data_IF_801961557295
#
_entry.id   IF_801961557295
#
_cell.length_a   1.000
_cell.length_b   1.000
_cell.length_c   1.000
_cell.angle_alpha   90.00
_cell.angle_beta   90.00
_cell.angle_gamma   90.00
#
_symmetry.space_group_name_H-M   'P 1'
#
loop_
_entity.id
_entity.type
_entity.pdbx_description
1 polymer ?
#
# COMPACT_ATOMS: atom_id res chain seq x y z
N UNK A 1 1.39 4.33 5.84
CA UNK A 1 0.28 3.77 5.39
C UNK A 1 0.57 2.75 4.02
N UNK A 2 2.16 2.49 3.74
CA UNK A 2 2.76 1.45 3.57
C UNK A 2 2.39 0.37 4.33
N UNK A 3 2.46 0.57 5.42
CA UNK A 3 2.47 -0.86 6.28
C UNK A 3 1.44 -1.42 6.02
N UNK A 4 0.52 -1.01 5.55
CA UNK A 4 -0.97 -1.57 6.19
C UNK A 4 -0.89 -2.90 4.93
N UNK A 5 0.23 -3.18 3.72
CA UNK A 5 0.15 -4.34 3.06
C UNK A 5 0.54 -5.64 3.83
N UNK A 6 1.72 -5.23 5.07
CA UNK A 6 2.11 -6.08 6.15
C UNK A 6 0.78 -6.34 6.94
N UNK A 7 0.21 -5.35 7.07
CA UNK A 7 -1.40 -5.12 8.09
C UNK A 7 -1.95 -6.43 7.40
N UNK A 8 -2.26 -6.43 6.11
CA UNK A 8 -3.17 -7.20 5.62
C UNK A 8 -2.36 -8.73 5.33
N UNK A 9 -1.46 -8.82 4.98
CA UNK A 9 -0.57 -10.28 4.85
C UNK A 9 -1.02 -10.89 6.48
N UNK A 10 -0.65 -10.44 7.26
CA UNK A 10 -0.77 -10.83 8.61
C UNK A 10 -1.83 -11.26 9.17
N UNK A 11 -2.88 -10.29 8.85
CA UNK A 11 -4.07 -10.45 9.19
C UNK A 11 -4.89 -11.72 8.36
N UNK A 12 -4.43 -11.86 6.88
CA UNK A 12 -4.70 -12.59 5.87
C UNK A 12 -4.52 -14.08 6.70
N UNK A 13 -3.07 -14.47 6.85
CA UNK A 13 -2.47 -15.77 7.41
C UNK A 13 -2.74 -16.21 8.79
N UNK A 14 -4.20 -15.10 9.51
CA UNK A 14 -4.23 -15.47 10.25
C UNK A 14 -5.84 -15.51 10.36
N UNK A 15 -6.32 -15.42 9.06
CA UNK A 15 -7.83 -15.50 9.12
C UNK A 15 -8.73 -16.31 8.25
N UNK A 16 -9.59 -17.69 8.66
CA UNK A 16 -9.77 -18.71 7.47
C UNK A 16 -11.00 -17.70 6.48
N UNK A 17 -11.34 -18.56 5.70
CA UNK A 17 -12.37 -17.83 4.25
C UNK A 17 -13.58 -17.78 5.01
N UNK A 18 -13.93 -18.75 5.99
CA UNK A 18 -15.32 -18.47 6.71
C UNK A 18 -15.55 -17.34 7.90
N UNK A 19 -13.93 -16.94 8.23
CA UNK A 19 -14.00 -16.23 9.14
C UNK A 19 -14.24 -14.94 8.71
N UNK A 20 -14.12 -14.37 6.95
CA UNK A 20 -13.83 -13.44 6.26
C UNK A 20 -15.74 -12.89 6.20
N UNK A 21 -17.05 -13.74 6.59
CA UNK A 21 -17.65 -13.46 6.95
C UNK A 21 -18.22 -12.80 7.91
N UNK A 22 -17.36 -13.22 9.24
CA UNK A 22 -17.76 -12.96 11.07
C UNK A 22 -17.74 -11.34 10.72
N UNK A 23 -18.30 -10.50 11.47
CA UNK A 23 -18.78 -9.27 11.92
C UNK A 23 -17.43 -8.62 13.07
N UNK A 24 -17.60 -7.52 12.50
CA UNK A 24 -16.55 -6.74 14.00
C UNK A 24 -17.35 -5.63 13.65
N UNK A 25 -17.50 -4.59 15.04
CA UNK A 25 -17.75 -3.70 15.81
C UNK A 25 -17.18 -2.76 15.87
N UNK A 26 -17.41 -1.72 15.33
CA UNK A 26 -16.31 -0.41 15.25
C UNK A 26 -16.54 0.05 17.01
N UNK A 27 -15.41 0.32 17.41
CA UNK A 27 -15.18 1.03 18.60
C UNK A 27 -14.54 2.06 18.96
N UNK A 28 -15.45 2.68 19.84
CA UNK A 28 -15.15 4.47 20.20
C UNK A 28 -13.16 4.46 20.36
N UNK A 29 -12.58 3.17 21.09
CA UNK A 29 -11.31 3.95 20.97
C UNK A 29 -10.31 3.49 19.89
N UNK A 30 -10.84 2.82 18.56
CA UNK A 30 -10.34 3.31 17.05
C UNK A 30 -10.76 4.14 16.58
N UNK A 31 -11.74 4.82 16.51
CA UNK A 31 -12.32 5.85 16.55
C UNK A 31 -11.69 7.25 16.66
N UNK A 32 -11.39 7.22 18.10
CA UNK A 32 -10.89 8.14 18.72
C UNK A 32 -9.23 8.19 18.51
N UNK A 33 -8.67 7.17 18.38
CA UNK A 33 -7.33 7.00 18.22
C UNK A 33 -7.20 7.91 16.51
N UNK A 34 -7.74 7.18 15.40
CA UNK A 34 -7.86 7.31 14.60
C UNK A 34 -8.05 9.49 13.96
N UNK A 35 -8.59 10.10 14.99
CA UNK A 35 -9.32 11.24 14.90
C UNK A 35 -7.95 12.12 15.54
N UNK A 36 -7.39 11.54 16.38
CA UNK A 36 -6.29 12.40 17.50
C UNK A 36 -5.18 12.41 16.74
N UNK A 37 -4.92 10.88 16.01
CA UNK A 37 -3.45 10.68 15.03
C UNK A 37 -3.51 11.52 13.63
N UNK A 38 -4.91 11.99 13.13
CA UNK A 38 -5.23 12.45 12.01
C UNK A 38 -5.04 11.44 10.63
N UNK A 39 -5.41 10.26 11.21
CA UNK A 39 -5.22 8.84 10.32
C UNK A 39 -6.31 8.91 8.90
N UNK A 40 -5.77 8.71 8.30
CA UNK A 40 -6.71 8.28 6.53
C UNK A 40 -7.83 7.24 7.09
N UNK A 41 -9.47 7.39 7.09
CA UNK A 41 -9.71 6.74 7.30
C UNK A 41 -11.26 5.58 6.17
N UNK A 42 -11.80 4.86 6.70
CA UNK A 42 -13.16 4.48 5.80
C UNK A 42 -13.91 5.44 5.89
N UNK A 43 -14.21 5.70 7.34
CA UNK A 43 -15.60 6.81 8.11
C UNK A 43 -16.00 6.10 8.95
N UNK A 44 -15.34 4.54 9.47
CA UNK A 44 -16.91 3.51 10.15
C UNK A 44 -16.86 4.47 11.35
N UNK A 45 -18.33 4.13 11.62
CA UNK A 45 -18.84 5.11 12.67
C UNK A 45 -18.98 3.89 14.21
N UNK A 46 -18.59 4.37 15.24
CA UNK A 46 -19.01 4.05 16.56
C UNK A 46 -20.38 2.99 16.33
N UNK A 47 -19.72 1.78 17.11
CA UNK A 47 -20.87 1.00 17.24
C UNK A 47 -21.42 -0.14 15.55
N UNK A 48 -20.78 0.82 14.71
CA UNK A 48 -21.16 0.58 13.10
C UNK A 48 -20.31 -1.09 13.04
N UNK A 49 -21.34 -2.08 12.70
CA UNK A 49 -20.63 -3.48 12.29
C UNK A 49 -21.01 -3.43 10.83
N UNK A 50 -19.72 -4.45 10.36
CA UNK A 50 -18.73 -4.47 8.78
C UNK A 50 -18.52 -6.18 9.22
N UNK A 51 -18.60 -6.41 7.72
CA UNK A 51 -17.68 -8.19 7.38
C UNK A 51 -16.35 -7.53 7.79
N UNK A 52 -16.02 -9.07 8.38
CA UNK A 52 -14.24 -8.34 8.28
C UNK A 52 -13.43 -8.62 7.10
N UNK A 53 -13.94 -8.93 6.35
CA UNK A 53 -13.55 -8.76 4.85
C UNK A 53 -13.84 -7.24 4.58
N UNK A 54 -14.51 -6.80 4.42
CA UNK A 54 -14.55 -5.30 4.12
C UNK A 54 -13.76 -4.23 5.07
N UNK A 55 -13.07 -5.04 5.96
CA UNK A 55 -11.92 -4.55 6.89
C UNK A 55 -10.44 -4.65 5.93
N UNK A 56 -10.58 -5.78 5.34
CA UNK A 56 -9.15 -5.96 4.05
C UNK A 56 -9.70 -4.68 3.01
N UNK A 57 -10.80 -4.55 2.59
CA UNK A 57 -10.79 -3.25 1.34
C UNK A 57 -10.55 -2.19 1.72
N UNK A 58 -10.90 -2.00 2.76
CA UNK A 58 -10.81 -0.70 3.58
C UNK A 58 -9.32 -0.07 4.05
N UNK A 59 -9.01 -1.49 4.68
CA UNK A 59 -7.34 -1.13 5.13
C UNK A 59 -6.54 -0.45 3.47
N UNK A 60 -7.07 -1.41 2.35
CA UNK A 60 -6.20 -1.27 1.35
C UNK A 60 -6.57 0.00 0.51
N UNK A 61 -8.06 -0.23 -0.19
CA UNK A 61 -8.41 1.46 -1.02
C UNK A 61 -8.72 2.38 -0.28
N UNK A 62 -8.89 2.32 0.66
CA UNK A 62 -9.12 4.12 1.53
C UNK A 62 -8.24 4.58 2.20
N UNK A 63 -7.23 3.28 2.35
CA UNK A 63 -6.00 3.17 3.55
C UNK A 63 -6.08 3.79 4.57
N UNK A 64 -7.42 2.92 5.16
CA UNK A 64 -8.62 3.43 6.85
C UNK A 64 -7.60 2.82 7.32
N UNK A 65 -7.52 3.63 8.35
CA UNK A 65 -6.57 3.62 9.95
C UNK A 65 -7.61 2.37 10.82
N UNK A 66 -8.78 2.99 10.68
CA UNK A 66 -10.03 2.62 10.89
C UNK A 66 -10.23 1.06 10.66
N UNK A 67 -10.34 0.69 9.88
CA UNK A 67 -10.36 -0.70 9.04
C UNK A 67 -9.04 -1.55 9.29
N UNK A 68 -7.68 -1.08 9.73
CA UNK A 68 -6.39 -1.74 9.87
C UNK A 68 -6.80 -2.12 11.57
N UNK A 69 -6.82 -1.44 12.23
CA UNK A 69 -7.24 -1.30 13.64
C UNK A 69 -8.47 -1.73 13.87
N UNK A 70 -9.44 -2.54 12.80
CA UNK A 70 -10.13 -3.55 13.10
C UNK A 70 -9.71 -4.96 12.98
N UNK A 71 -8.93 -5.17 11.99
CA UNK A 71 -8.23 -6.36 11.50
C UNK A 71 -7.48 -6.77 12.71
N UNK A 72 -6.25 -5.64 13.03
CA UNK A 72 -5.49 -5.56 14.54
C UNK A 72 -6.25 -6.26 15.55
N UNK A 73 -7.41 -5.51 16.08
CA UNK A 73 -8.17 -5.70 17.10
C UNK A 73 -9.24 -7.37 17.11
N UNK A 74 -9.24 -7.82 16.07
CA UNK A 74 -10.17 -9.06 15.54
C UNK A 74 -9.53 -10.04 15.67
N UNK A 75 -8.08 -10.20 14.71
CA UNK A 75 -6.84 -10.86 15.20
C UNK A 75 -6.38 -11.24 16.33
N UNK A 76 -5.77 -10.40 17.09
CA UNK A 76 -4.97 -10.21 18.26
C UNK A 76 -5.28 -9.62 19.63
N UNK A 77 -6.69 -8.71 19.40
CA UNK A 77 -7.35 -8.32 20.51
C UNK A 77 -7.03 -6.91 20.91
N UNK A 78 -5.33 -6.31 20.56
CA UNK A 78 -5.26 -5.49 20.55
C UNK A 78 -4.56 -4.75 19.10
N UNK A 79 -3.77 -3.80 18.99
CA UNK A 79 -2.63 -3.08 18.20
C UNK A 79 -1.59 -3.48 18.34
N UNK A 80 -1.59 -3.48 20.16
CA UNK A 80 0.29 -4.31 20.57
C UNK A 80 0.59 -5.34 20.44
N UNK A 81 -0.75 -6.43 20.96
CA UNK A 81 -0.73 -8.02 20.41
C UNK A 81 -0.48 -7.83 18.58
N UNK A 82 -0.80 -7.23 17.86
CA UNK A 82 -0.94 -7.68 16.26
C UNK A 82 0.30 -7.41 15.65
N UNK A 83 0.85 -6.12 16.10
CA UNK A 83 2.46 -5.78 16.07
C UNK A 83 3.31 -6.63 16.19
N UNK A 84 3.49 -7.46 17.47
CA UNK A 84 4.39 -8.39 17.46
C UNK A 84 4.02 -9.04 16.53
N UNK A 85 2.73 -10.07 16.17
CA UNK A 85 2.57 -10.45 15.16
C UNK A 85 3.36 -10.39 13.60
N UNK A 86 3.45 -8.68 13.43
CA UNK A 86 4.02 -7.77 12.70
C UNK A 86 5.67 -7.83 12.47
N UNK A 87 6.00 -7.98 13.33
CA UNK A 87 7.73 -8.16 13.78
C UNK A 87 7.54 -9.55 13.58
N UNK A 88 7.05 -10.36 14.29
CA UNK A 88 7.61 -11.97 13.63
C UNK A 88 7.59 -12.64 12.40
N UNK A 89 5.92 -11.77 11.29
CA UNK A 89 6.38 -11.64 10.10
C UNK A 89 8.00 -11.26 9.43
N UNK A 90 8.18 -10.02 9.78
CA UNK A 90 9.37 -9.55 9.38
C UNK A 90 10.95 -10.16 9.50
N UNK A 91 11.02 -11.31 10.60
CA UNK A 91 11.73 -12.71 10.85
C UNK A 91 11.66 -13.36 10.02
N UNK A 92 10.21 -14.13 9.70
CA UNK A 92 9.69 -15.05 8.95
C UNK A 92 10.73 -14.65 7.14
N UNK A 93 10.20 -13.59 6.95
CA UNK A 93 10.47 -13.04 5.77
C UNK A 93 12.12 -12.78 5.63
N UNK A 94 12.65 -12.64 6.46
CA UNK A 94 13.98 -12.60 6.37
C UNK A 94 14.81 -11.06 6.35
N UNK A 95 13.76 -10.39 6.79
CA UNK A 95 14.47 -8.70 6.89
C UNK A 95 14.23 -8.01 8.64
N UNK A 96 14.17 -8.66 8.96
CA UNK A 96 14.11 -7.90 10.60
C UNK A 96 14.95 -6.73 11.10
N UNK A 97 16.55 -7.41 10.98
CA UNK A 97 17.88 -6.65 10.07
C UNK A 97 17.12 -5.35 9.82
N UNK A 98 17.06 -4.96 8.98
CA UNK A 98 16.29 -3.92 8.43
C UNK A 98 14.98 -2.75 8.21
N UNK A 99 13.94 -3.97 8.89
CA UNK A 99 12.37 -3.59 8.81
C UNK A 99 12.10 -3.61 10.36
N UNK A 100 11.35 -2.93 11.07
CA UNK A 100 10.96 -2.79 12.46
C UNK A 100 9.62 -2.31 12.18
N UNK A 101 8.84 -2.55 12.89
CA UNK A 101 7.13 -1.25 13.02
C UNK A 101 6.42 -1.30 14.38
N UNK A 102 6.12 -0.33 14.47
CA UNK A 102 5.34 0.13 15.73
C UNK A 102 4.11 -0.20 15.97
N UNK A 103 3.57 0.01 14.83
CA UNK A 103 1.77 0.34 14.67
C UNK A 103 1.78 -0.10 13.24
N UNK A 104 0.03 -0.67 13.20
CA UNK A 104 -0.38 -1.93 12.46
C UNK A 104 -0.67 -0.72 11.23
N UNK A 105 -0.98 0.88 11.17
CA UNK A 105 -1.46 1.96 10.36
C UNK A 105 -0.27 2.70 9.36
N UNK A 106 0.94 2.72 10.34
CA UNK A 106 2.00 3.49 9.31
C UNK A 106 2.05 4.90 9.52
N UNK A 107 1.75 5.10 10.86
CA UNK A 107 2.03 6.78 11.52
C UNK A 107 3.82 6.41 11.85
N UNK A 108 4.29 7.63 11.28
CA UNK A 108 5.64 7.76 12.19
C UNK A 108 5.64 7.66 13.47
N UNK A 109 7.40 6.86 13.54
CA UNK A 109 7.75 6.41 14.73
C UNK A 109 9.44 6.42 14.60
N UNK A 110 10.14 6.94 15.06
CA UNK A 110 11.67 6.67 14.78
C UNK A 110 12.16 5.28 14.70
N UNK A 111 11.14 4.78 15.69
CA UNK A 111 11.68 2.87 15.14
C UNK A 111 10.81 2.24 13.99
N UNK A 112 9.98 2.82 13.60
CA UNK A 112 9.19 2.57 12.58
C UNK A 112 9.60 2.45 10.93
N UNK A 113 10.14 1.81 10.56
CA UNK A 113 11.21 1.84 9.42
C UNK A 113 11.35 0.36 8.68
N UNK A 114 11.74 0.26 7.63
CA UNK A 114 12.03 -0.37 6.82
C UNK A 114 12.58 0.28 5.33
N UNK A 115 13.55 -0.42 4.34
CA UNK A 115 14.07 0.20 3.66
C UNK A 115 13.28 -0.47 2.31
N UNK A 116 13.44 0.38 1.37
CA UNK A 116 12.26 0.29 -0.39
C UNK A 116 12.01 -1.71 -0.50
N UNK A 117 13.02 -2.22 -0.12
CA UNK A 117 13.80 -3.72 -0.49
C UNK A 117 13.07 -4.37 0.27
N UNK A 118 12.83 -3.94 1.67
CA UNK A 118 11.77 -4.96 2.28
C UNK A 118 10.33 -4.76 2.07
N UNK A 119 10.28 -3.60 1.63
CA UNK A 119 9.18 -2.85 1.39
C UNK A 119 8.72 -3.78 0.31
N UNK A 120 9.19 -4.49 -0.91
CA UNK A 120 9.33 -5.14 -1.58
C UNK A 120 9.00 -6.82 -1.76
N UNK A 121 9.81 -7.06 -0.78
CA UNK A 121 9.49 -8.33 0.10
C UNK A 121 8.55 -8.90 0.60
N UNK A 122 7.92 -7.78 1.34
CA UNK A 122 6.43 -7.77 2.18
C UNK A 122 5.57 -8.05 0.97
N UNK A 123 5.56 -6.64 -0.48
CA UNK A 123 4.43 -6.79 -1.09
C UNK A 123 4.56 -8.38 -1.99
N UNK A 124 5.66 -8.97 -2.09
CA UNK A 124 5.71 -9.83 -3.11
C UNK A 124 5.08 -11.40 -2.06
N UNK A 125 5.23 -11.22 -0.59
CA UNK A 125 5.22 -12.03 -0.17
C UNK A 125 3.26 -11.55 -0.27
N UNK A 126 2.73 -10.67 0.11
CA UNK A 126 0.95 -10.52 0.25
C UNK A 126 0.99 -10.66 -1.29
N UNK A 127 1.19 -10.23 -2.12
CA UNK A 127 0.62 -10.73 -3.55
C UNK A 127 1.01 -12.36 -4.21
N UNK A 128 1.85 -13.07 -3.28
CA UNK A 128 1.36 -14.44 -3.25
C UNK A 128 0.24 -15.67 -2.60
N UNK A 129 -0.21 -14.55 -0.89
CA UNK A 129 -1.32 -14.92 -0.30
C UNK A 129 -2.77 -14.26 -1.56
N UNK A 130 -3.87 -15.31 -1.68
CA UNK A 130 -5.08 -15.13 -2.48
C UNK A 130 -5.52 -13.96 -2.28
N UNK A 131 -6.30 -13.71 -0.96
CA UNK A 131 -6.74 -12.41 -0.42
C UNK A 131 -5.97 -11.41 -0.36
N UNK A 132 -4.94 -11.47 0.19
CA UNK A 132 -4.16 -9.73 -0.30
C UNK A 132 -4.17 -9.27 -1.48
N UNK A 133 -3.56 -10.56 -3.01
CA UNK A 133 -3.69 -10.38 -4.30
C UNK A 133 -5.12 -9.34 -4.88
N UNK A 134 -6.00 -9.95 -4.40
CA UNK A 134 -7.67 -9.80 -4.74
C UNK A 134 -7.74 -8.28 -4.35
N UNK A 135 -7.12 -8.28 -2.89
CA UNK A 135 -7.71 -6.89 -2.34
C UNK A 135 -6.62 -5.52 -3.13
N UNK A 136 -5.43 -5.65 -2.91
CA UNK A 136 -4.64 -5.22 -3.56
C UNK A 136 -4.43 -4.44 -5.18
N UNK A 137 -5.03 -5.66 -5.68
CA UNK A 137 -5.74 -5.67 -7.15
C UNK A 137 -6.74 -4.91 -7.44
N UNK A 138 -7.90 -4.76 -6.30
CA UNK A 138 -9.03 -4.62 -6.49
C UNK A 138 -8.83 -2.81 -7.07
N UNK A 139 -9.97 -2.61 -7.77
CA UNK A 139 -9.69 -1.19 -8.09
C UNK A 139 -10.98 -0.37 -7.11
N UNK A 140 -11.77 -0.49 -6.96
CA UNK A 140 -13.26 -0.14 -6.66
C UNK A 140 -13.46 -1.52 -5.82
N UNK A 141 -14.47 -1.02 -4.25
CA UNK A 141 -15.02 -2.39 -3.89
C UNK A 141 -16.67 -1.52 -3.57
N UNK A 142 -17.75 -2.24 -3.41
CA UNK A 142 -18.61 -1.54 -2.73
C UNK A 142 -19.32 -2.37 -1.44
N UNK A 143 -18.99 -1.69 -0.50
CA UNK A 143 -19.62 -2.23 0.43
C UNK A 143 -21.03 -2.42 0.88
N UNK A 144 -20.80 -3.35 1.97
CA UNK A 144 -22.89 -3.61 2.31
C UNK A 144 -23.24 -2.50 3.21
N UNK A 145 -24.40 -2.39 3.09
CA UNK A 145 -24.95 -0.89 3.29
C UNK A 145 -25.21 -1.37 4.63
N UNK A 146 -25.40 -0.30 5.82
CA UNK A 146 -25.38 -0.41 7.36
C UNK A 146 -26.13 0.74 7.95
N UNK A 147 -26.27 0.64 9.11
CA UNK A 147 -27.33 1.72 9.40
C UNK A 147 -26.48 3.29 9.15
N UNK A 148 -25.39 3.25 9.41
CA UNK A 148 -24.81 4.52 9.55
C UNK A 148 -24.52 5.15 8.16
N UNK A 149 -24.16 3.59 7.09
CA UNK A 149 -23.66 4.21 5.49
C UNK A 149 -25.22 3.37 4.64
N UNK A 150 -26.90 3.47 4.63
CA UNK A 150 -27.48 3.02 4.10
C UNK A 150 -27.39 2.79 2.55
N UNK A 151 -26.35 3.27 1.99
CA UNK A 151 -26.22 2.84 0.56
C UNK A 151 -24.71 2.31 0.58
N UNK A 152 -24.04 1.76 1.39
CA UNK A 152 -23.10 1.33 1.54
C UNK A 152 -21.82 2.58 0.95
N UNK A 153 -20.92 2.26 0.73
CA UNK A 153 -19.72 2.96 0.28
C UNK A 153 -18.84 2.45 -1.05
N UNK A 154 -17.99 3.28 -1.56
CA UNK A 154 -17.36 2.81 -2.93
C UNK A 154 -15.68 3.64 -2.18
N UNK A 155 -15.34 2.58 -2.08
CA UNK A 155 -13.80 2.24 -1.55
C UNK A 155 -13.11 2.26 -3.21
N UNK A 156 -11.74 3.19 -3.08
CA UNK A 156 -11.20 3.05 -4.46
C UNK A 156 -9.58 3.10 -4.13
N UNK A 157 -8.81 2.06 -4.94
CA UNK A 157 -7.49 2.23 -4.75
C UNK A 157 -7.53 3.24 -6.30
N UNK A 158 -6.42 4.37 -5.33
CA UNK A 158 -6.49 5.73 -6.32
C UNK A 158 -5.22 5.37 -7.19
N UNK A 159 -3.91 4.55 -6.78
CA UNK A 159 -2.97 4.15 -7.22
C UNK A 159 -3.11 3.30 -8.88
N UNK A 160 -4.11 2.34 -8.54
CA UNK A 160 -4.31 1.20 -9.49
C UNK A 160 -5.23 2.04 -10.98
N UNK A 161 -5.94 2.97 -10.21
CA UNK A 161 -6.91 4.05 -10.76
C UNK A 161 -6.06 5.00 -11.82
N UNK A 162 -5.19 5.70 -11.54
CA UNK A 162 -4.71 6.51 -11.87
C UNK A 162 -3.49 6.12 -13.16
N UNK A 163 -2.94 4.86 -12.98
CA UNK A 163 -1.97 3.95 -13.67
C UNK A 163 -2.56 3.58 -14.99
N UNK A 164 -3.93 2.84 -14.73
CA UNK A 164 -4.52 2.11 -15.50
C UNK A 164 -4.64 2.54 -17.07
N UNK A 165 -4.89 3.85 -17.18
CA UNK A 165 -4.62 4.57 -18.86
C UNK A 165 -3.19 4.99 -19.02
N UNK A 166 -1.83 4.55 -18.13
CA UNK A 166 -0.79 4.84 -19.05
C UNK A 166 -0.06 4.00 -19.31
N UNK A 167 1.01 4.19 -20.38
CA UNK A 167 1.56 3.37 -20.87
C UNK A 167 2.97 2.67 -19.90
N UNK A 168 2.59 1.74 -19.87
CA UNK A 168 3.61 1.06 -19.22
C UNK A 168 4.49 0.22 -19.34
N UNK A 169 4.68 -0.27 -20.77
CA UNK A 169 5.31 -0.31 -21.73
C UNK A 169 5.10 -1.97 -22.27
N UNK A 170 3.68 -2.44 -21.92
CA UNK A 170 3.37 -3.91 -21.86
C UNK A 170 2.95 -4.66 -20.47
N UNK A 171 3.34 -3.78 -19.45
CA UNK A 171 2.70 -4.10 -18.21
C UNK A 171 1.73 -4.10 -17.88
N UNK A 172 0.74 -5.03 -17.24
CA UNK A 172 -0.51 -4.75 -16.20
C UNK A 172 0.28 -4.74 -14.66
N UNK A 173 -0.23 -3.29 -14.28
CA UNK A 173 -0.66 -3.44 -13.13
C UNK A 173 -1.31 -4.18 -12.08
N UNK A 174 -1.03 -5.28 -11.57
CA UNK A 174 -2.22 -6.10 -10.85
C UNK A 174 -2.56 -5.49 -9.16
N UNK A 175 -1.41 -5.29 -8.61
CA UNK A 175 -1.20 -4.38 -7.16
C UNK A 175 -0.80 -3.40 -6.94
N UNK A 176 -1.54 -2.91 -5.69
CA UNK A 176 -0.66 -1.54 -5.23
C UNK A 176 -1.31 -1.02 -3.94
N UNK A 177 -0.22 -0.25 -3.05
CA UNK A 177 -0.46 0.49 -2.10
C UNK A 177 0.40 1.67 -2.17
N UNK A 178 -0.05 3.00 -2.04
CA UNK A 178 0.16 4.12 -1.73
C UNK A 178 0.49 4.61 0.09
N UNK A 179 1.56 5.16 0.16
CA UNK A 179 1.71 6.27 1.74
C UNK A 179 2.40 7.21 1.72
N UNK A 180 1.63 8.36 2.88
CA UNK A 180 2.73 9.09 2.76
C UNK A 180 2.58 9.52 4.20
N UNK A 181 4.01 10.08 4.83
CA UNK A 181 4.33 11.13 6.02
C UNK A 181 4.99 12.06 5.59
N UNK A 182 5.38 12.81 6.56
CA UNK A 182 6.13 14.12 6.03
C UNK A 182 7.55 13.58 6.09
N UNK A 183 8.08 13.20 7.01
CA UNK A 183 9.50 11.97 6.70
C UNK A 183 9.71 10.91 5.44
N UNK A 184 8.54 10.43 5.32
CA UNK A 184 9.31 9.62 4.16
C UNK A 184 8.42 10.07 2.62
N UNK A 185 7.99 11.18 2.83
CA UNK A 185 7.56 11.82 1.29
C UNK A 185 6.34 10.96 0.69
N UNK A 186 6.00 11.19 -0.92
CA UNK A 186 5.01 9.89 -1.09
C UNK A 186 5.94 8.77 -1.60
N UNK A 187 5.31 7.85 -1.27
CA UNK A 187 5.81 6.07 -1.33
C UNK A 187 4.89 5.62 -2.11
N UNK A 188 5.25 4.61 -2.94
CA UNK A 188 4.27 3.75 -3.61
C UNK A 188 5.08 2.44 -4.15
N UNK A 189 4.33 1.25 -4.07
CA UNK A 189 4.64 -0.37 -4.04
C UNK A 189 3.17 -0.31 -4.74
N UNK A 190 4.03 -1.48 -6.14
CA UNK A 190 3.28 -2.09 -7.00
C UNK A 190 3.67 -3.11 -7.69
N UNK A 191 2.74 -4.37 -7.78
CA UNK A 191 3.07 -5.22 -8.77
C UNK A 191 2.65 -5.25 -10.07
N UNK A 192 3.71 -5.66 -10.54
CA UNK A 192 3.08 -5.80 -12.51
C UNK A 192 3.33 -7.16 -13.04
N UNK A 193 2.44 -7.11 -14.13
CA UNK A 193 2.71 -7.91 -14.72
C UNK A 193 2.68 -8.28 -16.17
N UNK A 194 3.75 -9.44 -16.67
CA UNK A 194 3.82 -9.24 -18.46
C UNK A 194 2.58 -10.24 -19.04
N UNK A 195 2.52 -9.71 -20.25
CA UNK A 195 1.13 -11.39 -20.67
C UNK A 195 1.76 -12.44 -20.91
N UNK A 196 3.22 -13.00 -20.47
CA UNK A 196 3.93 -14.06 -20.25
C UNK A 196 3.74 -15.04 -18.51
N UNK A 197 3.18 -13.63 -17.94
CA UNK A 197 3.07 -14.04 -16.22
C UNK A 197 4.14 -13.78 -15.78
N UNK A 198 5.30 -12.95 -16.01
CA UNK A 198 6.66 -12.47 -15.03
C UNK A 198 5.83 -11.22 -14.48
N UNK A 199 6.16 -11.60 -13.58
CA UNK A 199 5.68 -10.68 -12.14
C UNK A 199 7.26 -9.75 -11.81
N UNK A 200 6.93 -8.32 -11.73
CA UNK A 200 7.82 -7.36 -10.93
C UNK A 200 7.09 -6.52 -9.78
N UNK A 201 8.01 -6.07 -9.15
CA UNK A 201 7.81 -5.90 -7.97
C UNK A 201 8.50 -3.77 -7.90
N UNK A 202 7.40 -3.05 -7.63
CA UNK A 202 8.34 -1.48 -8.17
C UNK A 202 8.10 -1.34 -6.74
N UNK A 203 8.83 -0.08 -6.23
CA UNK A 203 8.93 0.53 -4.59
C UNK A 203 9.50 1.60 -5.09
N UNK A 204 9.01 2.72 -4.67
CA UNK A 204 9.26 3.96 -4.70
C UNK A 204 9.45 4.72 -3.37
N UNK A 205 10.04 5.71 -2.84
CA UNK A 205 9.64 6.41 -1.69
C UNK A 205 10.56 7.91 -2.40
N UNK A 206 10.01 8.92 -1.28
CA UNK A 206 10.21 10.14 -1.12
C UNK A 206 9.92 10.64 -2.39
N UNK A 207 8.94 10.59 -3.07
CA UNK A 207 8.22 11.35 -4.09
C UNK A 207 7.85 12.81 -3.21
N UNK A 208 7.98 13.72 -4.25
CA UNK A 208 7.66 15.34 -4.04
C UNK A 208 5.75 15.17 -3.98
N UNK A 209 5.28 14.44 -5.26
CA UNK A 209 3.78 14.37 -4.84
C UNK A 209 3.17 12.78 -5.24
N UNK A 210 1.77 12.62 -4.91
CA UNK A 210 1.61 11.08 -5.51
C UNK A 210 1.31 10.73 -6.91
N UNK A 211 1.23 12.18 -7.73
CA UNK A 211 1.61 11.83 -9.48
C UNK A 211 2.59 11.16 -9.68
N UNK A 212 4.13 12.24 -9.25
CA UNK A 212 4.77 12.03 -9.31
C UNK A 212 5.52 10.29 -8.60
N UNK A 213 5.21 10.20 -7.72
CA UNK A 213 5.09 8.53 -7.35
C UNK A 213 4.46 7.36 -8.38
N UNK A 214 3.51 7.55 -9.00
CA UNK A 214 2.91 6.81 -10.38
C UNK A 214 4.00 6.89 -11.65
N UNK A 215 4.14 8.05 -11.76
CA UNK A 215 5.24 8.37 -13.16
C UNK A 215 6.40 7.49 -13.41
N UNK A 216 6.95 7.55 -11.60
CA UNK A 216 8.06 6.90 -11.67
C UNK A 216 7.68 5.63 -11.76
N UNK A 217 6.83 4.86 -11.06
CA UNK A 217 6.35 3.60 -11.79
C UNK A 217 6.03 3.62 -13.52
N UNK A 218 5.15 4.35 -13.44
CA UNK A 218 5.34 4.28 -15.29
C UNK A 218 6.49 4.51 -16.07
N UNK A 219 7.85 5.18 -16.00
CA UNK A 219 8.85 4.95 -15.97
C UNK A 219 9.82 3.66 -15.96
N UNK A 220 10.03 3.29 -14.63
CA UNK A 220 10.47 2.30 -14.12
C UNK A 220 10.45 0.89 -14.70
N UNK A 221 8.63 0.52 -15.42
CA UNK A 221 8.08 -0.38 -15.72
C UNK A 221 8.58 -0.37 -17.35
N UNK A 222 8.90 0.59 -17.82
CA UNK A 222 8.51 0.61 -19.25
C UNK A 222 10.67 0.58 -19.25
N UNK A 223 11.33 1.12 -18.60
CA UNK A 223 12.77 0.56 -19.12
C UNK A 223 13.46 -0.48 -18.36
N UNK A 224 12.65 -1.20 -17.61
CA UNK A 224 13.11 -2.41 -16.77
C UNK A 224 12.45 -3.67 -16.95
N UNK A 225 11.08 -3.73 -17.40
CA UNK A 225 9.94 -4.48 -17.37
C UNK A 225 9.60 -5.19 -18.72
N UNK A 226 9.92 -3.76 -19.85
CA UNK A 226 9.22 -4.25 -21.35
C UNK A 226 9.91 -5.51 -21.67
N UNK A 227 8.67 -6.58 -22.26
CA UNK A 227 9.49 -7.43 -23.04
C UNK A 227 10.54 -7.17 -24.31
N UNK A 228 11.62 -7.57 -24.09
CA UNK A 228 12.93 -7.65 -24.77
C UNK A 228 12.54 -8.01 -25.94
N UNK A 229 12.44 -6.94 -27.25
CA UNK A 229 12.70 -7.16 -28.43
C UNK A 229 13.00 -8.85 -28.75
N UNK A 230 13.20 -9.79 -29.29
CA UNK A 230 13.73 -11.02 -29.30
C UNK A 230 14.23 -11.14 -30.75
N UNK A 231 15.05 -9.91 -30.97
CA UNK A 231 15.50 -9.36 -32.04
C UNK A 231 16.56 -8.79 -31.59
N UNK A 232 17.74 -9.45 -30.69
CA UNK A 232 19.27 -9.02 -30.64
C UNK A 232 19.82 -10.17 -30.13
N UNK A 233 19.96 -11.57 -31.19
CA UNK A 233 21.63 -11.97 -30.74
C UNK A 233 22.63 -10.81 -31.34
N UNK A 234 23.54 -10.94 -30.06
CA UNK A 234 24.26 -10.15 -30.44
C UNK A 234 25.27 -10.29 -28.77
N UNK A 235 26.39 -10.96 -27.98
CA UNK A 235 26.48 -10.77 -26.75
C UNK A 235 27.68 -9.38 -26.86
N UNK A 236 27.14 -8.57 -26.57
CA UNK A 236 27.59 -7.50 -25.53
C UNK A 236 27.91 -7.12 -24.09
N UNK A 237 29.19 -7.13 -23.22
CA UNK A 237 28.93 -6.94 -22.17
C UNK A 237 28.56 -5.97 -21.37
N UNK A 238 27.32 -6.38 -20.73
CA UNK A 238 27.87 -5.19 -19.72
C UNK A 238 28.39 -3.26 -19.66
N UNK A 239 28.24 -2.44 -19.92
CA UNK A 239 29.00 -1.29 -19.37
C UNK A 239 28.25 -1.20 -17.84
N UNK A 240 29.26 -0.67 -17.20
CA UNK A 240 29.25 -0.35 -15.73
C UNK A 240 28.65 1.17 -15.77
N UNK A 241 27.34 0.89 -14.65
CA UNK A 241 27.22 2.29 -14.18
C UNK A 241 27.05 3.74 -14.48
N UNK A 242 26.04 4.01 -15.26
CA UNK A 242 25.93 5.74 -15.31
C UNK A 242 25.29 5.94 -14.27
N UNK A 243 26.66 7.41 -13.48
CA UNK A 243 26.33 7.60 -12.22
C UNK A 243 25.32 8.65 -12.70
N UNK A 244 23.95 8.92 -11.62
CA UNK A 244 23.02 9.59 -11.40
C UNK A 244 23.69 11.44 -12.02
N UNK A 245 23.14 11.66 -13.10
CA UNK A 245 23.76 13.13 -13.34
C UNK A 245 22.61 14.11 -12.45
N UNK A 246 23.03 15.07 -11.01
CA UNK A 246 22.41 15.34 -10.66
C UNK A 246 21.32 16.41 -10.91
N UNK A 247 20.10 16.86 -10.78
CA UNK A 247 19.18 17.58 -11.64
C UNK A 247 19.81 19.32 -10.94
N UNK A 248 19.92 19.97 -11.94
CA UNK A 248 20.68 21.34 -11.76
C UNK A 248 18.84 22.18 -11.66
N UNK A 249 18.79 22.43 -10.34
CA UNK A 249 18.09 23.19 -9.72
C UNK A 249 18.35 24.44 -10.40
N UNK A 250 16.97 24.83 -11.24
CA UNK A 250 17.02 26.61 -11.79
C UNK A 250 15.67 27.00 -10.42
N UNK A 251 16.41 28.14 -9.80
CA UNK A 251 15.82 28.84 -8.47
C UNK A 251 14.40 29.38 -9.83
N UNK A 252 13.33 29.15 -9.35
CA UNK A 252 12.26 30.51 -9.46
C UNK A 252 11.33 30.97 -8.94
N UNK A 253 12.16 31.38 -8.03
CA UNK A 253 11.12 32.29 -7.26
C UNK A 253 10.07 32.96 -7.59
N UNK A 254 8.71 32.77 -7.81
CA UNK A 254 7.72 33.58 -8.10
C UNK A 254 6.39 33.54 -6.87
N UNK A 255 6.32 34.59 -6.20
CA UNK A 255 4.95 34.25 -5.39
C UNK A 255 3.93 35.11 -6.45
N UNK A 256 2.68 33.69 -6.17
CA UNK A 256 1.52 34.58 -6.28
C UNK A 256 0.67 33.77 -4.68
N UNK A 257 0.47 35.58 -4.20
CA UNK A 257 -0.51 35.56 -3.03
C UNK A 257 -2.07 34.97 -3.61
N UNK A 258 -2.51 34.73 -2.68
CA UNK A 258 -4.05 34.71 -3.38
C UNK A 258 -5.20 33.71 -2.36
N UNK A 259 -5.41 34.15 -1.61
CA UNK A 259 -7.25 33.84 -1.07
C UNK A 259 -7.76 32.73 -1.10
N UNK A 260 -8.39 32.61 0.17
CA UNK A 260 -9.19 32.18 0.81
C UNK A 260 -10.59 31.47 -0.14
N UNK A 261 -10.99 30.58 -0.24
CA UNK A 261 -12.54 29.92 0.72
C UNK A 261 -12.65 28.57 1.33
#
# INVERSE_FOLDING_TARGET
SMTKVLTVLVAAEHITEAELDDTFTMTIDITDYCYVNGCSVVGLMVDETVPVRELFYGTILSSGADAALGLATYVAGSQEAFVALMNEKLEELGIADTAHFTNCVGLYDEAHKCTVSDMAVILEAAMDNDLCREVLGARTYETLPTADHPEGQILSNWFLRRIEDKDTGGIEVTGAKTGYVVESGNCAASCGETADGRRYICVTADAYSSWRAIYDHVALYKTYCSPADDTTEDGGAADPLVEPVAPTIKDTTEHESGASL
#
